data_IF_569083276696
#
_entry.id   IF_569083276696
#
_cell.length_a   1.000
_cell.length_b   1.000
_cell.length_c   1.000
_cell.angle_alpha   90.00
_cell.angle_beta   90.00
_cell.angle_gamma   90.00
#
_symmetry.space_group_name_H-M   'P 1'
#
loop_
_entity.id
_entity.type
_entity.pdbx_description
1 polymer ?
#
# COMPACT_ATOMS: atom_id res chain seq x y z
N UNK A 1 -16.35 2.96 3.13
CA UNK A 1 -15.89 1.86 2.07
C UNK A 1 -15.53 2.60 0.57
N UNK A 2 -16.07 3.53 0.04
CA UNK A 2 -15.87 4.68 -0.96
C UNK A 2 -14.32 5.12 -1.06
N UNK A 3 -13.76 5.05 -0.16
CA UNK A 3 -12.31 5.26 0.09
C UNK A 3 -11.43 4.10 -0.02
N UNK A 4 -11.40 3.06 0.27
CA UNK A 4 -11.02 1.62 0.19
C UNK A 4 -10.84 1.11 -1.45
N UNK A 5 -11.75 1.41 -1.89
CA UNK A 5 -12.15 1.61 -3.39
C UNK A 5 -11.61 2.77 -4.45
N UNK A 6 -11.45 3.63 -3.82
CA UNK A 6 -10.43 4.57 -5.01
C UNK A 6 -8.96 4.59 -4.54
N UNK A 7 -8.55 3.97 -3.12
CA UNK A 7 -7.43 3.95 -3.51
C UNK A 7 -6.42 2.60 -3.87
N UNK A 8 -7.64 1.70 -4.23
CA UNK A 8 -6.85 0.68 -4.84
C UNK A 8 -7.63 0.82 -6.59
N UNK A 9 -7.95 1.59 -6.73
CA UNK A 9 -7.85 2.31 -8.17
C UNK A 9 -6.80 3.16 -8.38
N UNK A 10 -6.88 4.11 -7.57
CA UNK A 10 -5.45 5.02 -7.55
C UNK A 10 -4.21 3.84 -7.63
N UNK A 11 -4.06 2.88 -7.28
CA UNK A 11 -2.72 2.25 -7.26
C UNK A 11 -2.88 1.39 -8.49
N UNK A 12 -4.00 0.98 -8.90
CA UNK A 12 -3.48 0.15 -10.65
C UNK A 12 -3.25 1.11 -11.54
N UNK A 13 -3.92 2.60 -10.94
CA UNK A 13 -3.72 3.70 -12.13
C UNK A 13 -1.95 4.02 -12.19
N UNK A 14 -1.69 4.13 -11.02
CA UNK A 14 0.05 4.61 -10.64
C UNK A 14 0.55 3.40 -11.41
N UNK A 15 0.34 2.14 -11.38
CA UNK A 15 0.93 1.38 -11.80
C UNK A 15 0.90 1.05 -12.99
N UNK A 16 0.08 1.61 -13.68
CA UNK A 16 -0.20 1.34 -15.39
C UNK A 16 0.88 2.43 -15.91
N UNK A 17 1.46 1.70 -16.93
CA UNK A 17 2.92 2.50 -17.37
C UNK A 17 2.42 3.57 -18.11
N UNK A 18 1.31 3.65 -18.83
CA UNK A 18 0.58 4.57 -19.89
C UNK A 18 0.35 5.73 -18.48
N UNK A 19 0.29 5.74 -17.16
CA UNK A 19 -0.01 7.22 -16.34
C UNK A 19 1.41 7.09 -15.76
N UNK A 20 2.54 6.33 -15.80
CA UNK A 20 3.94 6.56 -15.22
C UNK A 20 4.27 8.27 -15.37
N UNK A 21 4.07 8.76 -16.78
CA UNK A 21 4.51 10.46 -16.50
C UNK A 21 3.84 11.15 -15.57
N UNK A 22 2.49 11.29 -15.48
CA UNK A 22 1.34 11.82 -14.60
C UNK A 22 1.39 11.44 -13.20
N UNK A 23 2.11 10.63 -12.50
CA UNK A 23 1.92 9.92 -11.49
C UNK A 23 3.88 10.51 -11.18
N UNK A 24 4.49 10.35 -11.80
CA UNK A 24 6.08 11.05 -11.60
C UNK A 24 5.74 12.66 -11.37
N UNK A 25 4.65 13.23 -12.19
CA UNK A 25 4.39 14.69 -11.69
C UNK A 25 3.48 14.85 -10.77
N UNK A 26 2.73 14.23 -10.01
CA UNK A 26 2.49 14.28 -8.48
C UNK A 26 3.22 14.16 -7.72
N UNK A 27 4.45 13.09 -7.75
CA UNK A 27 5.40 13.35 -6.68
C UNK A 27 6.25 14.71 -6.89
N UNK A 28 6.43 15.18 -7.58
CA UNK A 28 6.74 16.55 -8.24
C UNK A 28 6.23 17.48 -7.79
N UNK A 29 5.00 17.56 -7.79
CA UNK A 29 4.17 18.43 -7.16
C UNK A 29 3.87 18.57 -5.62
N UNK A 30 3.14 17.41 -5.04
CA UNK A 30 3.03 16.64 -3.93
C UNK A 30 4.24 17.24 -2.81
N UNK A 31 5.05 16.64 -3.06
CA UNK A 31 6.30 15.93 -2.82
C UNK A 31 7.41 17.05 -2.83
N UNK A 32 7.38 17.83 -3.33
CA UNK A 32 8.34 18.65 -3.93
C UNK A 32 10.03 18.05 -4.22
N UNK A 33 9.75 16.93 -4.82
CA UNK A 33 10.92 16.17 -5.49
C UNK A 33 11.38 16.87 -6.88
N UNK A 34 12.78 16.55 -6.85
CA UNK A 34 13.20 17.51 -8.58
C UNK A 34 13.09 16.31 -8.83
N UNK A 35 12.61 16.19 -10.69
CA UNK A 35 12.40 15.07 -11.70
C UNK A 35 12.88 14.30 -11.40
N UNK A 36 14.45 14.15 -11.22
CA UNK A 36 15.73 12.93 -11.23
C UNK A 36 15.20 11.94 -9.81
N UNK A 37 14.76 12.54 -8.65
CA UNK A 37 14.52 11.93 -7.35
C UNK A 37 13.01 11.40 -7.83
N UNK A 38 11.96 12.23 -8.13
CA UNK A 38 10.45 11.60 -8.89
C UNK A 38 10.40 10.46 -9.78
N UNK A 39 11.46 10.36 -10.40
CA UNK A 39 11.42 9.30 -11.62
C UNK A 39 11.87 8.25 -10.87
N UNK A 40 13.06 8.64 -10.04
CA UNK A 40 13.53 7.30 -9.21
C UNK A 40 12.84 6.19 -7.84
N UNK A 41 12.18 7.42 -7.32
CA UNK A 41 11.17 7.17 -6.23
C UNK A 41 10.11 6.24 -6.80
N UNK A 42 9.30 7.16 -8.35
CA UNK A 42 8.52 6.34 -9.07
C UNK A 42 8.92 4.49 -9.40
N UNK A 43 9.95 4.66 -9.88
CA UNK A 43 10.98 3.17 -10.09
C UNK A 43 10.50 2.01 -9.51
N UNK A 44 10.95 2.79 -7.79
CA UNK A 44 11.17 1.78 -6.42
C UNK A 44 9.43 1.21 -6.31
N UNK A 45 8.46 2.40 -6.24
CA UNK A 45 7.22 2.43 -5.63
C UNK A 45 6.71 1.05 -6.93
N UNK A 46 6.92 0.95 -8.16
CA UNK A 46 6.17 -0.22 -9.40
C UNK A 46 7.13 -1.26 -9.18
N UNK A 47 8.24 -1.72 -8.77
CA UNK A 47 8.86 -2.48 -8.78
C UNK A 47 8.11 -3.54 -8.13
N UNK A 48 8.07 -4.76 -9.06
CA UNK A 48 7.57 -6.35 -8.60
C UNK A 48 7.97 -6.43 -7.53
N UNK A 49 6.97 -7.18 -6.42
CA UNK A 49 7.26 -7.44 -4.96
C UNK A 49 8.06 -6.63 -4.54
N UNK A 50 8.16 -5.25 -4.32
CA UNK A 50 9.14 -4.46 -3.25
C UNK A 50 7.91 -3.03 -3.06
N UNK A 51 7.57 -2.74 -4.22
CA UNK A 51 6.96 -1.69 -4.38
C UNK A 51 5.18 -1.40 -3.57
N UNK A 52 4.26 -0.89 -4.55
CA UNK A 52 3.15 -0.95 -4.26
C UNK A 52 2.37 -1.99 -4.53
N UNK A 53 1.92 -2.90 -4.16
CA UNK A 53 0.43 -4.01 -4.25
C UNK A 53 -0.44 -3.43 -5.27
N UNK A 54 -0.57 -4.30 -6.36
CA UNK A 54 -2.11 -3.41 -7.05
C UNK A 54 -3.54 -3.43 -6.19
N UNK A 55 -3.69 -4.42 -5.33
CA UNK A 55 -5.43 -4.20 -4.85
C UNK A 55 -4.55 -4.15 -3.66
N UNK A 56 -3.80 -3.55 -2.98
CA UNK A 56 -3.14 -3.09 -1.56
C UNK A 56 -3.76 -4.77 -0.42
N UNK A 57 -2.55 -5.63 -1.05
CA UNK A 57 -3.00 -6.68 -0.44
C UNK A 57 -2.25 -6.66 1.05
N UNK A 58 -2.43 -6.97 2.00
CA UNK A 58 -1.60 -6.76 3.28
C UNK A 58 -0.79 -8.56 3.52
N UNK A 59 0.50 -7.61 3.44
CA UNK A 59 1.82 -8.94 3.73
C UNK A 59 1.91 -9.48 5.46
N UNK A 60 0.86 -9.84 5.73
CA UNK A 60 0.70 -10.84 6.73
C UNK A 60 1.62 -10.83 7.97
N UNK A 61 2.52 -11.97 7.14
CA UNK A 61 4.09 -12.23 7.61
C UNK A 61 5.02 -10.87 7.94
N UNK A 62 4.69 -10.30 6.82
CA UNK A 62 5.69 -9.05 7.12
C UNK A 62 5.07 -8.41 8.31
N UNK A 63 3.94 -7.79 8.72
CA UNK A 63 3.30 -6.99 10.11
C UNK A 63 3.45 -7.95 11.03
N UNK A 64 3.87 -9.42 11.02
CA UNK A 64 3.96 -9.96 11.94
C UNK A 64 5.22 -9.84 12.64
N UNK A 65 5.88 -9.62 11.32
CA UNK A 65 7.54 -9.51 11.67
C UNK A 65 8.04 -8.01 12.23
N UNK A 66 7.03 -7.07 12.03
CA UNK A 66 7.48 -5.63 12.51
C UNK A 66 6.68 -5.59 13.83
N UNK A 67 5.75 -6.74 14.06
CA UNK A 67 5.45 -6.47 15.45
C UNK A 67 6.57 -6.93 16.57
N UNK A 68 7.07 -8.22 15.79
CA UNK A 68 8.10 -8.69 16.52
C UNK A 68 9.06 -7.96 16.94
N UNK A 69 9.57 -7.52 15.96
CA UNK A 69 11.18 -6.41 16.26
C UNK A 69 10.74 -4.74 17.04
N UNK A 70 9.45 -4.94 17.00
CA UNK A 70 8.89 -3.47 17.80
C UNK A 70 8.74 -3.86 19.19
N UNK A 71 8.65 -5.32 19.54
CA UNK A 71 8.06 -5.64 20.63
C UNK A 71 9.80 -5.61 21.73
N UNK A 72 10.67 -6.32 20.44
CA UNK A 72 11.89 -6.10 20.91
C UNK A 72 12.74 -5.13 21.39
N UNK A 73 12.45 -4.05 20.44
CA UNK A 73 13.11 -2.32 20.73
C UNK A 73 12.48 -1.50 22.02
N UNK A 74 10.69 -2.09 22.25
CA UNK A 74 10.13 -0.42 22.93
C UNK A 74 9.63 -1.34 23.82
N UNK A 75 9.69 -2.61 23.69
CA UNK A 75 9.16 -3.19 24.64
C UNK A 75 10.28 -3.64 25.91
N UNK A 76 10.69 -3.42 27.42
CA UNK A 76 11.06 -3.82 28.39
C UNK A 76 10.60 -5.29 28.37
N UNK A 77 11.66 -6.45 27.76
CA UNK A 77 11.21 -8.07 27.78
C UNK A 77 9.88 -8.37 28.59
N UNK A 78 9.18 -7.89 29.19
CA UNK A 78 7.90 -8.18 29.93
C UNK A 78 6.78 -8.11 29.12
N UNK A 79 6.92 -7.20 28.12
CA UNK A 79 5.21 -7.34 27.49
C UNK A 79 5.45 -7.68 26.37
N UNK A 80 4.88 -8.99 25.70
CA UNK A 80 4.40 -9.49 24.24
C UNK A 80 3.80 -8.74 23.36
N UNK A 81 4.08 -8.69 22.30
CA UNK A 81 3.25 -8.19 20.70
C UNK A 81 1.96 -8.17 21.26
N UNK A 82 1.33 -7.08 21.03
CA UNK A 82 -0.33 -7.37 20.63
C UNK A 82 -0.15 -8.00 19.26
N UNK A 83 -1.02 -9.43 19.24
CA UNK A 83 -1.67 -9.94 18.03
C UNK A 83 -1.61 -9.18 17.05
N UNK A 84 -1.56 -9.23 15.82
CA UNK A 84 -1.89 -8.20 14.44
C UNK A 84 -3.94 -8.29 14.38
N UNK A 85 -4.11 -9.46 14.52
CA UNK A 85 -5.53 -9.19 14.58
C UNK A 85 -5.86 -8.18 15.04
N UNK A 86 -5.66 -7.51 16.48
CA UNK A 86 -5.68 -6.07 17.44
C UNK A 86 -5.73 -5.30 16.25
N UNK A 87 -5.25 -4.95 15.41
CA UNK A 87 -4.66 -3.72 14.76
C UNK A 87 -5.42 -3.73 13.26
N UNK A 88 -5.92 -5.07 12.72
CA UNK A 88 -6.53 -4.79 11.48
C UNK A 88 -7.46 -5.45 11.27
N UNK A 89 -8.86 -5.03 10.38
CA UNK A 89 -9.82 -5.78 10.26
C UNK A 89 -10.25 -5.86 8.47
N UNK A 90 -9.51 -6.97 7.96
CA UNK A 90 -9.57 -7.04 6.34
C UNK A 90 -10.70 -7.13 5.96
N UNK A 91 -11.83 -7.15 6.78
CA UNK A 91 -13.54 -8.07 6.14
C UNK A 91 -13.75 -6.25 5.12
N UNK A 92 -13.00 -5.24 5.24
CA UNK A 92 -13.40 -3.80 4.46
C UNK A 92 -12.79 -4.10 3.06
N UNK A 93 -11.27 -4.85 3.22
CA UNK A 93 -10.46 -4.53 1.70
C UNK A 93 -11.38 -5.82 1.10
N UNK A 94 -11.54 -7.15 1.65
CA UNK A 94 -12.59 -7.88 1.13
C UNK A 94 -13.74 -7.20 0.24
N UNK A 95 -14.32 -6.69 1.22
CA UNK A 95 -15.73 -5.86 -0.02
C UNK A 95 -15.12 -5.08 -0.36
N UNK A 96 -14.20 -4.16 -0.68
CA UNK A 96 -13.86 -3.16 -1.64
C UNK A 96 -13.63 -4.08 -2.67
N UNK A 97 -13.02 -4.97 -2.88
CA UNK A 97 -12.57 -6.18 -4.24
C UNK A 97 -13.61 -6.12 -4.53
N UNK A 98 -14.56 -6.85 -3.93
CA UNK A 98 -15.86 -8.01 -4.67
C UNK A 98 -16.72 -6.23 -5.21
N UNK A 99 -16.61 -5.24 -4.37
CA UNK A 99 -17.35 -4.03 -5.30
C UNK A 99 -17.05 -3.40 -6.59
N UNK A 100 -15.93 -3.35 -6.80
CA UNK A 100 -14.98 -3.54 -7.90
C UNK A 100 -15.07 -4.09 -8.93
N UNK A 101 -15.03 -5.46 -8.91
CA UNK A 101 -15.53 -6.69 -9.63
C UNK A 101 -17.11 -6.13 -10.06
N UNK A 102 -17.72 -5.89 -9.27
CA UNK A 102 -19.09 -5.92 -9.86
C UNK A 102 -19.38 -4.48 -11.12
N UNK A 103 -18.72 -3.42 -10.63
CA UNK A 103 -18.51 -2.87 -11.71
C UNK A 103 -18.07 -2.46 -12.67
N UNK A 104 -16.97 -3.64 -12.55
CA UNK A 104 -16.53 -3.96 -14.18
C UNK A 104 -17.26 -4.53 -15.38
N UNK A 105 -18.49 -4.93 -14.54
CA UNK A 105 -19.23 -6.22 -15.58
C UNK A 105 -20.04 -5.47 -16.39
N UNK A 106 -19.89 -4.81 -17.87
CA UNK A 106 -21.21 -4.17 -18.13
C UNK A 106 -22.59 -4.30 -18.42
#
# INVERSE_FOLDING_TARGET
>A
MQYLCAYVEALRYVLDEQNAAESIQILVQELQLSDSVAARTYRLLTLPGIGLDQDAHLNAQGFENVLSIRSECECNAKTTATPSNDYINLTYHALALASLITSEKP
#
